data_IF_428213964861
#
_entry.id   IF_428213964861
#
_cell.length_a   1.000
_cell.length_b   1.000
_cell.length_c   1.000
_cell.angle_alpha   90.00
_cell.angle_beta   90.00
_cell.angle_gamma   90.00
#
_symmetry.space_group_name_H-M   'P 1'
#
loop_
_entity.id
_entity.type
_entity.pdbx_description
1 polymer ?
#
# COMPACT_ATOMS: atom_id res chain seq x y z
N UNK A 1 8.92 -33.65 25.40
CA UNK A 1 7.54 -33.00 25.33
C UNK A 1 7.09 -31.67 25.66
N UNK A 2 8.18 -30.62 25.19
CA UNK A 2 8.47 -29.27 25.18
C UNK A 2 8.36 -28.22 24.25
N UNK A 3 8.63 -28.95 22.92
CA UNK A 3 8.53 -28.01 21.56
C UNK A 3 7.03 -27.50 21.61
N UNK A 4 5.94 -27.69 21.63
CA UNK A 4 4.98 -27.89 20.93
C UNK A 4 4.14 -26.18 21.19
N UNK A 5 4.97 -25.27 22.09
CA UNK A 5 4.06 -24.40 22.51
C UNK A 5 4.49 -23.44 22.43
N UNK A 6 4.87 -22.90 20.99
CA UNK A 6 5.33 -21.91 20.52
C UNK A 6 4.51 -21.08 19.29
N UNK A 7 3.89 -21.89 19.22
CA UNK A 7 2.75 -21.64 17.40
C UNK A 7 1.31 -20.79 18.06
N UNK A 8 1.22 -20.49 18.98
CA UNK A 8 -0.40 -19.76 19.24
C UNK A 8 -0.22 -18.47 19.40
N UNK A 9 1.03 -17.16 19.73
CA UNK A 9 0.62 -15.92 20.10
C UNK A 9 1.52 -14.77 18.84
N UNK A 10 1.12 -14.92 17.69
CA UNK A 10 1.03 -13.47 17.55
C UNK A 10 -0.08 -13.57 16.34
N UNK A 11 -1.81 -13.85 16.51
CA UNK A 11 -2.82 -13.55 15.36
C UNK A 11 -3.31 -11.68 15.99
N UNK A 12 -2.12 -11.19 16.25
CA UNK A 12 -2.65 -9.86 16.27
C UNK A 12 -3.78 -9.08 15.35
N UNK A 13 -5.20 -9.17 16.14
CA UNK A 13 -6.14 -8.68 15.04
C UNK A 13 -6.38 -7.62 15.04
N UNK A 14 -5.38 -6.85 13.96
CA UNK A 14 -5.56 -5.98 13.42
C UNK A 14 -6.97 -5.35 13.54
N UNK A 15 -7.10 -4.28 14.08
CA UNK A 15 -8.27 -3.38 14.29
C UNK A 15 -8.20 -2.70 13.23
N UNK A 16 -8.24 -2.86 11.95
CA UNK A 16 -8.47 -1.58 10.68
C UNK A 16 -9.02 -0.62 10.88
N UNK A 17 -8.65 0.35 11.94
CA UNK A 17 -9.24 1.90 11.86
C UNK A 17 -9.45 2.63 10.71
N UNK A 18 -10.45 3.01 10.61
CA UNK A 18 -10.09 4.44 9.73
C UNK A 18 -8.83 4.74 9.80
N UNK A 19 -8.46 5.42 10.61
CA UNK A 19 -7.41 6.29 10.78
C UNK A 19 -6.10 5.48 10.05
N UNK A 20 -6.14 4.61 9.97
CA UNK A 20 -4.79 3.60 9.58
C UNK A 20 -4.79 3.57 7.94
N UNK A 21 -6.29 3.19 7.54
CA UNK A 21 -6.55 3.38 6.02
C UNK A 21 -6.74 4.64 5.28
N UNK A 22 -6.75 5.88 6.21
CA UNK A 22 -6.63 7.37 5.38
C UNK A 22 -5.43 7.91 6.44
N UNK A 23 -4.40 6.96 6.65
CA UNK A 23 -2.75 7.81 7.28
C UNK A 23 -1.99 7.75 5.72
N UNK A 24 -2.19 8.59 4.58
CA UNK A 24 -1.14 8.81 3.78
C UNK A 24 -0.16 9.39 4.16
N UNK A 25 0.86 9.78 5.36
CA UNK A 25 1.91 10.18 5.76
C UNK A 25 3.09 9.64 5.21
N UNK A 26 2.44 8.08 5.62
CA UNK A 26 3.81 6.72 5.00
C UNK A 26 4.08 6.85 4.12
N UNK A 27 2.73 6.86 3.22
CA UNK A 27 2.48 6.64 1.72
C UNK A 27 3.62 7.81 0.96
N UNK A 28 3.29 9.37 0.89
CA UNK A 28 3.78 10.26 0.72
C UNK A 28 5.62 10.16 1.08
N UNK A 29 5.54 9.80 2.27
CA UNK A 29 6.89 9.56 2.63
C UNK A 29 7.92 8.30 2.20
N UNK A 30 6.73 7.42 1.70
CA UNK A 30 7.68 6.48 0.32
C UNK A 30 7.78 6.66 -0.89
N UNK A 31 6.94 7.43 -1.27
CA UNK A 31 7.32 8.45 -3.05
C UNK A 31 8.45 9.19 -2.86
N UNK A 32 8.60 10.26 -1.19
CA UNK A 32 9.77 11.03 -1.31
C UNK A 32 10.86 10.83 -0.74
N UNK A 33 10.90 9.67 -0.38
CA UNK A 33 12.30 9.00 0.07
C UNK A 33 12.95 8.55 -0.45
N UNK A 34 14.28 8.93 -0.35
CA UNK A 34 15.35 8.61 -0.82
C UNK A 34 15.76 7.33 -1.32
N UNK A 35 15.75 6.29 -2.48
CA UNK A 35 16.40 5.01 -2.35
C UNK A 35 17.57 4.36 -1.84
N UNK A 36 17.43 4.44 -0.37
CA UNK A 36 18.43 3.35 0.57
C UNK A 36 19.50 2.50 -0.45
N UNK A 37 20.86 3.01 -0.96
CA UNK A 37 21.40 2.13 -1.66
C UNK A 37 21.97 1.01 -1.02
N UNK A 38 21.74 0.34 -0.25
CA UNK A 38 21.93 -0.57 0.79
C UNK A 38 21.07 -1.83 0.90
N UNK A 39 20.16 -1.96 0.00
CA UNK A 39 19.24 -2.62 0.16
C UNK A 39 19.39 -3.92 -0.59
N UNK A 40 19.41 -5.12 -0.30
CA UNK A 40 19.64 -6.41 -1.46
C UNK A 40 18.43 -6.51 -2.22
N UNK A 41 19.22 -6.72 -3.66
CA UNK A 41 18.01 -6.51 -4.58
C UNK A 41 17.32 -7.56 -5.02
N UNK A 42 16.18 -8.15 -3.77
CA UNK A 42 15.70 -9.05 -4.26
C UNK A 42 14.57 -8.82 -5.11
N UNK A 43 14.30 -9.45 -6.54
CA UNK A 43 13.21 -9.06 -7.35
C UNK A 43 12.22 -9.47 -6.78
N UNK A 44 11.48 -10.25 -6.26
CA UNK A 44 10.38 -10.44 -4.98
C UNK A 44 10.10 -9.12 -4.90
N UNK A 45 10.73 -8.37 -3.64
CA UNK A 45 10.15 -7.23 -3.28
C UNK A 45 9.97 -6.23 -4.25
N UNK A 46 10.96 -6.58 -5.79
CA UNK A 46 10.42 -5.08 -6.56
C UNK A 46 9.29 -5.59 -7.39
N UNK A 47 8.65 -6.49 -7.44
CA UNK A 47 7.73 -6.97 -7.89
C UNK A 47 6.58 -6.84 -7.25
N UNK A 48 6.66 -7.31 -5.78
CA UNK A 48 5.56 -6.77 -4.84
C UNK A 48 5.00 -5.60 -4.61
N UNK A 49 6.10 -4.85 -4.67
CA UNK A 49 5.81 -3.28 -5.01
C UNK A 49 5.64 -2.57 -6.35
N UNK A 50 5.77 -3.67 -7.48
CA UNK A 50 5.12 -3.30 -8.96
C UNK A 50 3.77 -3.13 -8.81
N UNK A 51 3.14 -4.16 -8.56
CA UNK A 51 2.23 -4.87 -8.63
C UNK A 51 1.22 -3.29 -7.51
N UNK A 52 1.57 -3.43 -6.60
CA UNK A 52 1.05 -2.24 -5.76
C UNK A 52 0.90 -1.03 -6.29
N UNK A 53 1.94 -0.87 -7.13
CA UNK A 53 2.15 0.85 -7.93
C UNK A 53 1.04 0.74 -9.12
N UNK A 54 1.08 -0.25 -10.00
CA UNK A 54 0.28 -0.66 -11.47
C UNK A 54 -1.58 -0.38 -10.34
N UNK A 55 -1.74 -0.63 -9.43
CA UNK A 55 -3.07 -0.59 -8.56
C UNK A 55 -3.55 0.88 -7.97
N UNK A 56 -2.56 1.61 -7.64
CA UNK A 56 -2.80 2.92 -7.30
C UNK A 56 -2.93 3.78 -8.83
N UNK A 57 -1.63 3.58 -10.15
CA UNK A 57 -2.02 3.60 -11.24
C UNK A 57 -3.58 3.81 -11.77
N UNK A 58 -4.07 2.67 -12.42
CA UNK A 58 -5.14 2.15 -12.55
C UNK A 58 -5.86 2.75 -11.40
N UNK A 59 -6.27 3.03 -10.46
CA UNK A 59 -7.11 3.89 -9.61
C UNK A 59 -7.17 5.39 -9.74
N UNK A 60 -6.16 5.66 -9.69
CA UNK A 60 -5.85 7.24 -10.42
C UNK A 60 -6.61 7.55 -11.94
N UNK A 61 -6.36 6.81 -12.33
CA UNK A 61 -6.95 7.08 -14.28
C UNK A 61 -8.46 7.12 -13.86
N UNK A 62 -8.84 5.47 -13.12
CA UNK A 62 -10.48 5.64 -12.98
C UNK A 62 -10.92 7.12 -12.34
N UNK A 63 -10.17 6.98 -11.03
CA UNK A 63 -11.00 8.60 -10.26
C UNK A 63 -10.87 9.76 -11.12
N UNK A 64 -9.45 9.95 -12.42
CA UNK A 64 -9.34 11.04 -12.84
C UNK A 64 -10.76 11.19 -14.32
N UNK A 65 -11.16 10.14 -14.71
CA UNK A 65 -11.88 10.24 -15.70
C UNK A 65 -13.43 10.39 -14.76
N UNK A 66 -13.65 9.73 -13.97
CA UNK A 66 -14.96 10.32 -13.03
C UNK A 66 -14.98 11.44 -12.57
N UNK A 67 -13.97 11.83 -12.05
CA UNK A 67 -13.71 13.28 -12.33
C UNK A 67 -13.86 14.43 -13.29
N UNK A 68 -13.61 14.14 -14.11
CA UNK A 68 -13.58 14.46 -15.39
C UNK A 68 -15.07 14.39 -15.80
N UNK A 69 -15.63 13.29 -15.94
CA UNK A 69 -17.25 13.30 -16.48
C UNK A 69 -18.29 14.17 -15.99
N UNK A 70 -17.59 13.81 -14.14
CA UNK A 70 -19.04 14.22 -13.11
C UNK A 70 -18.58 15.96 -13.90
N UNK A 71 -17.55 16.65 -13.81
CA UNK A 71 -17.30 18.41 -13.99
C UNK A 71 -18.17 18.24 -15.57
N UNK A 72 -17.64 17.60 -16.31
CA UNK A 72 -18.33 17.77 -17.54
C UNK A 72 -19.75 17.45 -17.56
N UNK A 73 -20.84 17.04 -16.95
CA UNK A 73 -22.37 16.18 -16.53
C UNK A 73 -22.25 17.90 -15.96
N UNK A 74 -22.29 18.48 -14.85
CA UNK A 74 -22.38 19.22 -13.85
C UNK A 74 -22.77 20.80 -14.80
N UNK A 75 -21.79 20.82 -16.14
CA UNK A 75 -21.54 22.47 -16.58
C UNK A 75 -22.59 22.08 -17.83
#
# INVERSE_FOLDING_TARGET
MSEEKKSAEKEERVKLTAKEAFDFGPLLGYFFRKKDPNRPNNFNLRMMHGVNKISIIMFLIALTVIIARAISRSM
#
